data_IF_473823191007
#
_entry.id   IF_473823191007
#
_cell.length_a   1.000
_cell.length_b   1.000
_cell.length_c   1.000
_cell.angle_alpha   90.00
_cell.angle_beta   90.00
_cell.angle_gamma   90.00
#
_symmetry.space_group_name_H-M   'P 1'
#
loop_
_entity.id
_entity.type
_entity.pdbx_description
1 polymer ?
#
# COMPACT_ATOMS: atom_id res chain seq x y z
N UNK A 1 15.43 16.19 9.31
CA UNK A 1 14.44 16.78 8.23
C UNK A 1 13.84 15.35 7.92
N UNK A 2 12.43 15.52 8.31
CA UNK A 2 11.66 14.20 8.35
C UNK A 2 11.25 14.38 6.28
N UNK A 3 11.27 12.86 5.49
CA UNK A 3 11.53 12.65 4.27
C UNK A 3 10.08 11.60 4.24
N UNK A 4 9.02 11.88 3.52
CA UNK A 4 8.01 10.53 3.03
C UNK A 4 8.94 9.42 2.61
N UNK A 5 8.99 8.28 3.74
CA UNK A 5 9.13 7.08 3.11
C UNK A 5 7.68 6.17 3.18
N UNK A 6 8.06 4.93 1.76
CA UNK A 6 6.74 4.15 1.40
C UNK A 6 7.79 2.89 2.48
N UNK A 7 6.16 2.32 2.86
CA UNK A 7 5.89 1.23 3.61
C UNK A 7 5.65 0.31 2.91
N UNK A 8 6.06 -1.08 2.55
CA UNK A 8 4.98 -2.16 1.89
C UNK A 8 4.76 -3.27 2.76
N UNK A 9 3.64 -3.73 3.18
CA UNK A 9 3.21 -5.16 3.60
C UNK A 9 4.10 -6.15 3.03
N UNK A 10 4.67 -6.92 3.63
CA UNK A 10 5.39 -7.87 3.32
C UNK A 10 4.62 -9.42 4.39
N UNK A 11 4.46 -9.91 3.94
CA UNK A 11 3.98 -11.64 4.35
C UNK A 11 5.33 -12.51 5.15
N UNK A 12 5.46 -12.42 5.93
CA UNK A 12 6.65 -13.13 6.97
C UNK A 12 6.95 -14.87 6.50
N UNK A 13 5.16 -15.34 6.10
CA UNK A 13 5.65 -16.63 5.97
C UNK A 13 5.23 -17.40 4.59
N UNK A 14 5.91 -16.16 3.86
CA UNK A 14 5.87 -16.43 2.15
C UNK A 14 4.86 -17.16 1.81
N UNK A 15 4.42 -16.28 0.88
CA UNK A 15 3.21 -16.46 0.10
C UNK A 15 2.56 -15.65 -0.26
N UNK A 16 2.09 -14.76 0.27
CA UNK A 16 1.29 -13.43 -0.39
C UNK A 16 2.00 -11.51 -0.32
N UNK A 17 2.37 -11.09 -0.88
CA UNK A 17 2.67 -10.14 -1.37
C UNK A 17 1.30 -9.39 -1.07
N UNK A 18 1.23 -8.58 0.28
CA UNK A 18 0.25 -8.02 0.59
C UNK A 18 -0.04 -6.22 -0.24
N UNK A 19 -0.30 -6.36 -1.73
CA UNK A 19 -0.33 -4.92 -1.95
C UNK A 19 -0.25 -3.68 -1.34
N UNK A 20 -0.45 -3.97 -0.22
CA UNK A 20 -0.97 -2.04 0.57
C UNK A 20 0.70 -1.60 0.99
N UNK A 21 0.85 -0.72 0.45
CA UNK A 21 1.64 0.64 0.40
C UNK A 21 0.90 1.38 1.56
N UNK A 22 2.23 1.79 2.77
CA UNK A 22 1.52 2.95 3.26
C UNK A 22 2.67 3.91 2.93
N UNK A 23 2.03 5.18 3.00
CA UNK A 23 3.54 6.59 2.98
C UNK A 23 3.67 7.18 4.68
N UNK A 24 4.46 7.83 5.35
CA UNK A 24 4.31 8.18 6.52
C UNK A 24 5.96 8.56 6.46
N UNK A 25 6.11 9.42 7.45
CA UNK A 25 7.42 10.20 7.80
C UNK A 25 7.73 9.40 9.01
N UNK A 26 7.28 8.19 9.73
CA UNK A 26 8.11 7.55 10.58
C UNK A 26 7.18 6.42 10.97
N UNK A 27 7.55 4.93 11.19
CA UNK A 27 7.29 3.92 11.60
C UNK A 27 5.96 4.30 12.27
N UNK A 28 6.54 4.59 13.35
CA UNK A 28 5.31 4.70 14.93
C UNK A 28 3.96 5.29 14.54
N UNK A 29 3.80 5.54 13.05
CA UNK A 29 2.42 6.62 12.44
C UNK A 29 2.38 5.48 11.45
N UNK A 30 2.82 4.33 11.66
CA UNK A 30 1.63 3.65 10.73
C UNK A 30 0.81 2.42 11.43
N UNK A 31 -0.58 2.17 10.80
CA UNK A 31 -1.16 1.18 11.20
C UNK A 31 -0.36 0.10 11.90
N UNK A 32 -1.08 -0.96 12.66
CA UNK A 32 -0.79 -2.80 12.73
C UNK A 32 -0.58 -3.43 11.90
N UNK A 33 0.01 -4.10 11.17
CA UNK A 33 0.12 -4.96 9.72
C UNK A 33 -0.42 -5.73 9.96
N UNK A 34 -1.40 -6.08 8.99
CA UNK A 34 -2.38 -7.24 8.99
C UNK A 34 -1.37 -8.84 9.77
N UNK A 35 -1.96 -9.76 9.92
CA UNK A 35 -1.56 -10.70 10.52
C UNK A 35 -0.83 -11.73 10.12
N UNK A 36 0.19 -11.95 10.42
CA UNK A 36 1.89 -12.38 9.49
C UNK A 36 2.46 -11.62 8.78
N UNK A 37 2.05 -10.20 8.60
CA UNK A 37 2.69 -9.13 7.72
C UNK A 37 3.99 -8.33 8.76
N UNK A 38 4.41 -7.65 7.88
CA UNK A 38 5.89 -6.56 8.63
C UNK A 38 5.18 -5.87 7.69
N UNK A 39 5.66 -4.42 8.28
CA UNK A 39 5.68 -3.15 7.35
C UNK A 39 7.32 -2.87 7.17
N UNK A 40 7.63 -3.41 5.62
CA UNK A 40 9.03 -2.97 5.46
C UNK A 40 9.46 -1.13 4.34
N UNK A 41 10.01 -0.68 5.18
CA UNK A 41 10.50 0.42 4.17
C UNK A 41 11.17 0.35 3.08
N UNK A 42 10.77 1.09 2.13
CA UNK A 42 12.01 0.92 0.84
C UNK A 42 12.37 1.99 0.70
N UNK A 43 13.64 1.55 0.87
CA UNK A 43 15.20 2.28 0.76
C UNK A 43 15.39 3.35 -0.84
N UNK A 44 14.42 2.52 -1.60
CA UNK A 44 14.47 3.18 -3.03
C UNK A 44 13.27 4.21 -3.22
N UNK A 45 12.59 4.26 -2.21
CA UNK A 45 11.38 5.18 -2.89
C UNK A 45 11.67 6.64 -2.65
N UNK A 46 11.68 7.39 -3.43
CA UNK A 46 11.29 8.69 -3.86
C UNK A 46 9.99 9.38 -4.51
N UNK A 47 9.74 10.21 -3.40
CA UNK A 47 8.16 10.75 -3.54
C UNK A 47 7.88 11.71 -4.89
N UNK A 48 9.20 12.04 -4.94
CA UNK A 48 9.00 12.93 -6.25
C UNK A 48 9.37 12.25 -7.60
N UNK A 49 9.96 11.17 -7.92
CA UNK A 49 9.52 9.78 -8.77
C UNK A 49 8.44 9.65 -9.17
N UNK A 50 7.85 9.54 -7.79
CA UNK A 50 6.83 8.48 -7.86
C UNK A 50 5.68 9.20 -8.30
N UNK A 51 5.15 10.44 -7.94
CA UNK A 51 4.03 11.78 -8.59
C UNK A 51 4.57 11.57 -9.95
N UNK A 52 6.01 11.76 -10.39
CA UNK A 52 6.39 11.88 -11.87
C UNK A 52 5.57 10.53 -12.66
N UNK A 53 5.67 9.57 -12.03
CA UNK A 53 5.18 8.29 -12.91
C UNK A 53 3.12 8.67 -12.24
N UNK A 54 2.76 8.58 -11.21
CA UNK A 54 1.61 8.77 -11.00
C UNK A 54 1.31 9.95 -11.05
N UNK A 55 0.09 10.71 -10.99
CA UNK A 55 -0.49 11.82 -10.66
C UNK A 55 -1.12 11.39 -9.29
N UNK A 56 -1.74 10.74 -9.33
CA UNK A 56 -3.22 10.16 -8.40
C UNK A 56 -2.20 10.24 -6.75
N UNK A 57 -0.92 9.83 -6.65
CA UNK A 57 0.02 10.06 -5.57
C UNK A 57 0.03 11.20 -4.81
N UNK A 58 -0.03 12.36 -5.50
CA UNK A 58 0.33 13.75 -5.02
C UNK A 58 -1.09 14.04 -3.93
N UNK A 59 -2.45 13.15 -4.08
CA UNK A 59 -3.01 13.54 -2.93
C UNK A 59 -2.91 12.30 -1.69
N UNK A 60 -2.20 11.39 -2.10
CA UNK A 60 -2.09 10.59 -1.19
C UNK A 60 -1.00 10.92 -0.09
N UNK A 61 0.22 12.01 -0.91
CA UNK A 61 1.22 12.39 -0.23
C UNK A 61 0.80 13.38 0.72
N UNK A 62 -0.32 14.10 0.38
CA UNK A 62 -0.29 15.58 0.61
C UNK A 62 -1.02 14.83 2.05
N UNK A 63 -1.90 13.89 2.28
CA UNK A 63 -2.79 13.49 3.02
C UNK A 63 -1.70 12.55 3.91
N UNK A 64 -1.01 11.81 3.60
CA UNK A 64 0.22 11.35 4.47
C UNK A 64 0.98 12.44 5.23
N UNK A 65 1.10 13.70 4.91
CA UNK A 65 1.69 14.69 5.11
C UNK A 65 0.91 15.67 6.26
N UNK A 66 -0.54 15.67 5.55
CA UNK A 66 -1.52 16.44 6.76
C UNK A 66 -2.00 15.27 8.06
N UNK A 67 -2.23 14.33 7.84
CA UNK A 67 -2.69 13.26 8.98
C UNK A 67 -1.13 12.17 9.63
N UNK A 68 0.34 12.54 8.95
CA UNK A 68 1.15 11.91 9.40
C UNK A 68 1.04 10.11 8.85
N UNK A 69 0.29 9.84 7.89
CA UNK A 69 0.60 8.19 7.65
C UNK A 69 -0.98 8.36 6.40
N UNK A 70 -0.28 7.73 5.17
CA UNK A 70 -1.70 7.69 4.15
C UNK A 70 -1.21 5.82 3.86
N UNK A 71 -2.77 5.45 3.66
CA UNK A 71 -2.50 3.96 2.88
C UNK A 71 -2.92 3.67 1.63
N UNK A 72 -2.58 3.20 1.09
CA UNK A 72 -2.61 3.02 -0.43
C UNK A 72 -2.81 1.35 -0.73
N UNK A 73 -4.60 0.66 -0.75
CA UNK A 73 -4.71 -0.21 -1.28
C UNK A 73 -4.70 -0.32 -2.94
N UNK A 74 -3.57 -1.00 -3.34
CA UNK A 74 -3.56 -1.19 -4.89
C UNK A 74 -4.79 -2.27 -5.19
N UNK A 75 -6.01 -2.20 -4.94
CA UNK A 75 -7.01 -2.64 -5.33
C UNK A 75 -6.86 -3.94 -6.36
N UNK A 76 -6.43 -4.94 -5.35
CA UNK A 76 -6.54 -5.76 -6.79
C UNK A 76 -7.90 -6.59 -6.54
N UNK A 77 -8.50 -6.05 -7.88
CA UNK A 77 -9.35 -6.67 -8.70
C UNK A 77 -8.95 -7.95 -9.58
N UNK A 78 -8.97 -9.17 -8.47
CA UNK A 78 -8.51 -10.46 -9.08
C UNK A 78 -8.74 -11.49 -7.88
N UNK A 79 -10.07 -11.44 -7.12
CA UNK A 79 -11.14 -12.47 -6.78
C UNK A 79 -11.82 -13.25 -6.70
N UNK A 80 -12.65 -11.98 -6.45
CA UNK A 80 -13.95 -12.49 -6.81
C UNK A 80 -15.21 -12.36 -8.10
N UNK A 81 -14.47 -11.90 -9.57
CA UNK A 81 -15.05 -12.82 -10.47
C UNK A 81 -15.16 -14.13 -11.20
N UNK A 82 -14.72 -14.86 -10.26
CA UNK A 82 -14.70 -16.56 -10.20
C UNK A 82 -15.85 -17.15 -9.67
N UNK A 83 -16.39 -16.17 -8.97
CA UNK A 83 -18.13 -16.67 -8.24
C UNK A 83 -19.67 -16.46 -9.28
N UNK A 84 -19.23 -15.29 -10.29
CA UNK A 84 -20.75 -14.98 -10.57
C UNK A 84 -21.15 -15.51 -12.36
N UNK A 85 -19.65 -16.53 -12.62
CA UNK A 85 -20.57 -17.06 -14.30
C UNK A 85 -20.15 -18.18 -13.90
N UNK A 86 -20.79 -19.17 -12.68
CA UNK A 86 -21.42 -20.30 -13.19
C UNK A 86 -22.76 -20.43 -12.46
N UNK A 87 -23.19 -19.78 -12.26
CA UNK A 87 -24.93 -19.61 -11.85
C UNK A 87 -25.97 -19.62 -12.99
N UNK A 88 -25.17 -19.39 -14.22
CA UNK A 88 -25.93 -18.88 -15.43
C UNK A 88 -26.43 -19.79 -16.08
N UNK A 89 -25.88 -20.88 -16.31
CA UNK A 89 -25.71 -22.13 -17.17
C UNK A 89 -26.01 -23.44 -16.08
N UNK A 90 -27.10 -23.75 -15.47
CA UNK A 90 -27.78 -24.90 -15.57
C UNK A 90 -29.04 -25.13 -14.57
#
# INVERSE_FOLDING_TARGET
MNRLQMFVEHSVTGGYRSKRAAYAFDPENLPPPGENLEWKAVSSFNAADEIMRDSGLKDIFILAVDKGCAIVEERVELALNFENSRQRCR
#
